data_IF_781513936213
#
_entry.id   IF_781513936213
#
_cell.length_a   1.000
_cell.length_b   1.000
_cell.length_c   1.000
_cell.angle_alpha   90.00
_cell.angle_beta   90.00
_cell.angle_gamma   90.00
#
_symmetry.space_group_name_H-M   'P 1'
#
loop_
_entity.id
_entity.type
_entity.pdbx_description
1 polymer ?
#
# COMPACT_ATOMS: atom_id res chain seq x y z
N UNK A 1 -18.81 18.37 -44.34
CA UNK A 1 -20.24 17.76 -43.27
C UNK A 1 -20.05 16.06 -43.51
N UNK A 2 -18.93 15.63 -43.12
CA UNK A 2 -18.17 14.77 -43.21
C UNK A 2 -19.00 13.52 -42.31
N UNK A 3 -19.30 12.03 -42.96
CA UNK A 3 -20.31 10.91 -42.39
C UNK A 3 -20.00 10.96 -40.97
N UNK A 4 -20.39 11.29 -40.15
CA UNK A 4 -20.15 11.16 -38.33
C UNK A 4 -20.42 9.82 -38.22
N UNK A 5 -21.57 8.93 -38.69
CA UNK A 5 -21.85 7.89 -38.41
C UNK A 5 -20.47 6.58 -39.16
N UNK A 6 -20.15 6.94 -40.34
CA UNK A 6 -18.92 5.78 -40.56
C UNK A 6 -17.75 6.36 -39.57
N UNK A 7 -17.63 7.67 -39.11
CA UNK A 7 -16.35 8.42 -38.31
C UNK A 7 -16.49 7.34 -36.95
N UNK A 8 -18.04 7.48 -36.41
CA UNK A 8 -18.12 6.61 -35.50
C UNK A 8 -17.86 5.27 -35.15
N UNK A 9 -18.25 4.42 -35.99
CA UNK A 9 -17.78 3.05 -36.65
C UNK A 9 -16.54 2.76 -36.71
N UNK A 10 -15.48 3.77 -37.14
CA UNK A 10 -14.64 3.61 -37.36
C UNK A 10 -13.36 3.74 -36.08
N UNK A 11 -13.89 4.81 -34.85
CA UNK A 11 -13.50 4.80 -33.74
C UNK A 11 -13.85 3.43 -32.54
N UNK A 12 -15.20 2.83 -32.96
CA UNK A 12 -15.42 1.34 -32.20
C UNK A 12 -14.38 0.43 -32.44
N UNK A 13 -14.84 0.07 -34.10
CA UNK A 13 -13.27 -0.70 -34.51
C UNK A 13 -11.76 -0.24 -33.91
N UNK A 14 -11.23 1.03 -33.88
CA UNK A 14 -10.26 1.21 -32.68
C UNK A 14 -10.34 1.16 -31.91
N UNK A 15 -10.90 1.03 -30.91
CA UNK A 15 -11.21 0.57 -29.64
C UNK A 15 -11.13 -0.76 -29.52
N UNK A 16 -12.12 -1.48 -30.18
CA UNK A 16 -11.54 -3.29 -30.35
C UNK A 16 -9.91 -3.83 -30.32
N UNK A 17 -9.74 -3.00 -31.19
CA UNK A 17 -8.06 -3.15 -31.87
C UNK A 17 -7.14 -2.17 -30.63
N UNK A 18 -7.83 -1.40 -29.48
CA UNK A 18 -7.34 -0.84 -28.32
C UNK A 18 -6.15 0.11 -28.81
N UNK A 19 -6.85 0.60 -30.20
CA UNK A 19 -5.97 1.45 -30.61
C UNK A 19 -6.10 3.08 -30.48
N UNK A 20 -6.01 3.22 -28.29
CA UNK A 20 -6.71 4.27 -28.02
C UNK A 20 -7.00 5.86 -28.71
N UNK A 21 -5.55 6.07 -29.10
CA UNK A 21 -4.94 7.93 -29.23
C UNK A 21 -5.81 7.91 -30.50
N UNK A 22 -5.76 6.76 -31.49
CA UNK A 22 -6.56 7.05 -32.82
C UNK A 22 -7.92 7.15 -33.19
N UNK A 23 -8.78 6.45 -32.13
CA UNK A 23 -9.68 6.07 -31.52
C UNK A 23 -10.42 7.90 -30.92
N UNK A 24 -9.36 7.95 -30.07
CA UNK A 24 -9.39 9.74 -29.65
C UNK A 24 -10.06 10.91 -30.50
N UNK A 25 -8.74 10.77 -31.18
CA UNK A 25 -9.08 11.82 -32.44
C UNK A 25 -9.76 11.88 -33.38
N UNK A 26 -10.48 10.23 -33.85
CA UNK A 26 -11.45 10.47 -34.61
C UNK A 26 -13.04 10.95 -33.98
N UNK A 27 -12.87 10.30 -32.82
CA UNK A 27 -14.07 10.77 -31.32
C UNK A 27 -13.64 12.19 -31.27
N UNK A 28 -13.15 13.12 -31.37
CA UNK A 28 -12.49 14.52 -30.61
C UNK A 28 -12.92 15.48 -31.97
N UNK A 29 -12.97 14.66 -33.38
CA UNK A 29 -13.69 15.40 -34.75
C UNK A 29 -14.74 15.09 -34.79
N UNK A 30 -15.46 14.21 -34.17
CA UNK A 30 -17.09 13.70 -33.99
C UNK A 30 -17.59 15.07 -32.62
N UNK A 31 -17.22 15.30 -32.01
CA UNK A 31 -17.32 16.11 -30.60
C UNK A 31 -17.53 17.21 -31.42
N UNK A 32 -16.33 17.71 -31.77
CA UNK A 32 -15.96 19.30 -32.45
C UNK A 32 -17.34 19.48 -33.39
N UNK A 33 -17.65 18.55 -34.29
CA UNK A 33 -18.82 18.29 -35.55
C UNK A 33 -20.21 18.30 -34.98
N UNK A 34 -20.18 17.55 -34.03
CA UNK A 34 -21.64 17.54 -32.90
C UNK A 34 -21.60 16.88 -31.41
N UNK A 35 -21.32 18.29 -30.93
CA UNK A 35 -20.83 18.53 -29.57
C UNK A 35 -21.94 17.94 -28.38
N UNK A 36 -23.00 17.61 -28.86
CA UNK A 36 -24.10 16.13 -28.38
C UNK A 36 -24.10 15.04 -28.51
N UNK A 37 -23.39 14.75 -29.34
CA UNK A 37 -23.11 13.04 -30.03
C UNK A 37 -22.64 11.95 -28.10
N UNK A 38 -23.55 11.68 -28.17
CA UNK A 38 -23.75 11.10 -26.74
C UNK A 38 -22.69 9.59 -26.54
N UNK A 39 -22.78 9.00 -27.71
CA UNK A 39 -22.01 7.77 -27.96
C UNK A 39 -20.39 8.08 -27.87
N UNK A 40 -20.12 9.25 -28.08
CA UNK A 40 -18.88 9.69 -28.69
C UNK A 40 -18.11 9.99 -27.50
N UNK A 41 -18.82 10.95 -26.30
CA UNK A 41 -18.63 11.24 -25.24
C UNK A 41 -18.42 10.28 -24.30
N UNK A 42 -19.65 9.07 -24.52
CA UNK A 42 -19.19 7.98 -24.11
C UNK A 42 -17.88 6.74 -23.96
N UNK A 43 -17.93 6.53 -25.51
CA UNK A 43 -16.36 5.82 -25.97
C UNK A 43 -15.30 6.85 -25.44
N UNK A 44 -14.55 8.41 -25.33
CA UNK A 44 -14.19 8.75 -24.79
C UNK A 44 -13.74 8.99 -23.23
N UNK A 45 -15.46 8.70 -22.52
CA UNK A 45 -15.17 8.18 -21.16
C UNK A 45 -14.19 6.68 -20.66
N UNK A 46 -14.66 6.11 -21.57
CA UNK A 46 -14.02 4.41 -22.32
C UNK A 46 -12.46 4.52 -22.04
N UNK A 47 -11.87 5.45 -23.05
CA UNK A 47 -10.34 5.88 -23.35
C UNK A 47 -9.70 6.49 -21.82
N UNK A 48 -10.64 7.42 -21.50
CA UNK A 48 -10.18 8.33 -20.34
C UNK A 48 -9.25 6.82 -18.67
N UNK A 49 -10.62 6.71 -19.12
CA UNK A 49 -10.42 4.83 -17.67
C UNK A 49 -9.49 4.51 -18.04
N UNK A 50 -8.92 3.56 -19.30
CA UNK A 50 -7.92 3.06 -19.42
C UNK A 50 -6.95 3.54 -19.86
N UNK A 51 -6.59 4.90 -19.67
CA UNK A 51 -5.60 6.17 -19.06
C UNK A 51 -5.01 6.32 -18.31
N UNK A 52 -6.32 5.74 -17.18
CA UNK A 52 -6.17 5.93 -15.79
C UNK A 52 -6.71 7.17 -15.01
N UNK A 53 -7.23 8.25 -16.39
CA UNK A 53 -7.62 9.67 -15.83
C UNK A 53 -9.08 9.33 -15.58
N UNK A 54 -9.30 9.88 -14.16
CA UNK A 54 -10.52 9.76 -13.58
C UNK A 54 -11.32 10.58 -13.85
N UNK A 55 -10.78 12.25 -13.72
CA UNK A 55 -11.34 13.24 -13.94
C UNK A 55 -11.99 13.75 -14.92
N UNK A 56 -10.97 13.27 -16.01
CA UNK A 56 -11.60 13.58 -17.54
C UNK A 56 -12.33 12.20 -18.06
N UNK A 57 -12.51 11.21 -17.65
CA UNK A 57 -13.58 10.19 -17.65
C UNK A 57 -14.80 10.43 -17.05
N UNK A 58 -14.89 10.79 -16.19
CA UNK A 58 -16.19 11.55 -15.24
C UNK A 58 -16.67 12.60 -16.24
N UNK A 59 -16.51 13.44 -16.40
CA UNK A 59 -16.54 14.86 -17.62
C UNK A 59 -17.37 14.30 -18.71
N UNK A 60 -16.44 13.29 -19.40
CA UNK A 60 -17.33 12.78 -20.85
C UNK A 60 -18.42 11.82 -21.04
N UNK A 61 -18.27 10.85 -19.32
CA UNK A 61 -19.92 10.11 -18.86
C UNK A 61 -20.73 11.16 -18.31
N UNK A 62 -20.30 11.71 -17.71
CA UNK A 62 -21.35 12.93 -17.32
C UNK A 62 -22.13 13.75 -18.76
N UNK A 63 -21.51 14.01 -19.85
CA UNK A 63 -22.07 14.34 -20.95
C UNK A 63 -22.57 13.41 -21.82
N UNK A 64 -22.10 11.95 -21.60
CA UNK A 64 -22.50 10.91 -22.39
C UNK A 64 -23.90 10.51 -21.57
N UNK A 65 -24.67 10.71 -20.21
CA UNK A 65 -25.45 10.55 -19.78
C UNK A 65 -26.54 11.92 -19.89
N UNK A 66 -26.12 13.26 -20.10
CA UNK A 66 -26.30 14.04 -20.26
C UNK A 66 -27.55 14.28 -21.39
N UNK A 67 -26.87 13.77 -22.32
CA UNK A 67 -27.14 13.80 -23.75
C UNK A 67 -27.73 12.52 -24.17
N UNK A 68 -27.48 11.39 -23.80
CA UNK A 68 -28.84 10.39 -23.44
C UNK A 68 -28.73 9.93 -22.15
N UNK A 69 -30.20 10.63 -21.84
CA UNK A 69 -30.84 10.11 -20.29
C UNK A 69 -30.72 8.70 -20.32
N UNK A 70 -30.86 7.45 -21.10
CA UNK A 70 -31.03 5.86 -20.93
C UNK A 70 -29.84 5.06 -21.60
N UNK A 71 -28.49 5.96 -21.59
CA UNK A 71 -27.59 5.19 -22.02
C UNK A 71 -26.60 4.38 -20.52
N UNK A 72 -27.01 3.62 -20.35
CA UNK A 72 -27.47 2.26 -19.32
C UNK A 72 -25.72 1.88 -19.23
N UNK A 73 -25.19 1.81 -20.03
CA UNK A 73 -23.33 1.79 -20.29
C UNK A 73 -22.13 2.27 -19.70
N UNK A 74 -23.27 3.98 -20.02
CA UNK A 74 -22.29 5.14 -19.33
C UNK A 74 -22.48 5.30 -18.19
N UNK A 75 -24.08 5.25 -17.28
CA UNK A 75 -24.31 5.12 -16.08
C UNK A 75 -24.19 4.38 -15.17
N UNK A 76 -23.73 3.00 -15.44
CA UNK A 76 -22.81 1.98 -14.98
C UNK A 76 -21.12 2.58 -14.60
N UNK A 77 -20.47 2.87 -15.65
CA UNK A 77 -19.00 3.08 -15.56
C UNK A 77 -19.28 4.50 -14.56
N UNK A 78 -20.19 5.53 -14.68
CA UNK A 78 -20.23 6.22 -14.11
C UNK A 78 -20.33 6.27 -12.66
N UNK A 79 -20.93 4.92 -12.36
CA UNK A 79 -21.43 4.74 -10.55
C UNK A 79 -20.47 4.05 -10.41
N UNK A 80 -19.48 3.28 -11.34
CA UNK A 80 -17.59 2.80 -11.14
C UNK A 80 -16.61 3.86 -10.81
N UNK A 81 -17.26 4.77 -11.29
CA UNK A 81 -16.49 5.76 -11.00
C UNK A 81 -16.49 7.01 -9.74
N UNK A 82 -17.96 6.88 -9.35
CA UNK A 82 -18.34 7.53 -8.43
C UNK A 82 -17.70 6.64 -6.91
N UNK A 83 -17.76 5.31 -7.23
CA UNK A 83 -17.41 4.37 -6.15
C UNK A 83 -15.83 4.41 -6.08
N UNK A 84 -15.21 4.82 -6.89
CA UNK A 84 -13.75 4.93 -6.90
C UNK A 84 -13.40 6.24 -6.16
N UNK A 85 -13.91 7.47 -6.08
CA UNK A 85 -14.15 8.54 -5.36
C UNK A 85 -14.84 7.95 -3.98
N UNK A 86 -15.21 7.07 -3.40
CA UNK A 86 -15.93 7.23 -2.32
C UNK A 86 -17.39 7.69 -2.25
N UNK A 87 -18.00 8.56 -3.19
CA UNK A 87 -19.04 8.48 -3.40
C UNK A 87 -20.15 7.31 -3.87
N UNK A 88 -20.92 6.56 -2.38
CA UNK A 88 -21.80 5.96 -2.98
C UNK A 88 -23.17 5.71 -3.10
N UNK A 89 -24.01 7.55 -2.82
CA UNK A 89 -24.99 8.13 -2.98
C UNK A 89 -24.86 8.21 -4.37
N UNK A 90 -24.25 9.03 -4.85
CA UNK A 90 -23.98 9.30 -6.78
C UNK A 90 -23.92 8.15 -7.21
N UNK A 91 -23.44 6.96 -7.25
CA UNK A 91 -23.46 5.71 -7.50
C UNK A 91 -24.89 4.61 -7.25
N UNK A 92 -25.53 5.04 -6.76
CA UNK A 92 -26.45 4.42 -6.31
C UNK A 92 -27.60 5.12 -7.28
N UNK A 93 -27.50 6.56 -7.54
CA UNK A 93 -28.63 7.42 -8.14
C UNK A 93 -28.66 6.68 -9.57
N UNK A 94 -27.25 6.55 -10.13
CA UNK A 94 -27.07 6.20 -11.60
C UNK A 94 -27.83 4.58 -11.86
N UNK A 95 -27.39 4.41 -10.71
CA UNK A 95 -27.91 2.38 -10.67
C UNK A 95 -29.35 2.31 -10.75
N UNK A 96 -29.72 3.69 -9.83
CA UNK A 96 -31.09 3.16 -9.97
C UNK A 96 -32.13 3.60 -10.78
N UNK A 97 -31.42 4.01 -11.92
CA UNK A 97 -32.02 3.95 -13.32
C UNK A 97 -31.87 3.20 -14.27
N UNK A 98 -30.57 2.50 -14.13
CA UNK A 98 -30.10 1.58 -14.78
C UNK A 98 -31.12 0.12 -14.44
N UNK A 99 -31.44 0.13 -13.18
CA UNK A 99 -32.32 -0.83 -12.66
C UNK A 99 -34.15 -0.69 -13.14
N UNK A 100 -34.11 0.69 -13.15
CA UNK A 100 -35.91 0.76 -13.70
C UNK A 100 -35.75 0.20 -15.44
N UNK A 101 -35.06 -0.05 -16.18
CA UNK A 101 -35.05 -0.22 -17.84
C UNK A 101 -34.34 -1.57 -17.46
N UNK A 102 -33.40 -2.36 -16.78
CA UNK A 102 -33.02 -3.44 -16.83
C UNK A 102 -32.88 -4.19 -15.44
N UNK A 103 -34.44 -3.99 -14.55
CA UNK A 103 -33.87 -4.75 -13.63
C UNK A 103 -33.24 -5.78 -13.45
N UNK A 104 -32.87 -6.88 -14.47
CA UNK A 104 -31.82 -8.09 -14.24
C UNK A 104 -31.01 -7.74 -15.08
N UNK A 105 -30.25 -6.21 -14.60
CA UNK A 105 -28.40 -5.88 -14.81
C UNK A 105 -27.56 -6.85 -14.09
N UNK A 106 -26.39 -7.32 -13.85
CA UNK A 106 -25.92 -8.31 -13.32
C UNK A 106 -24.91 -6.92 -12.55
N UNK A 107 -24.54 -6.72 -13.65
CA UNK A 107 -23.40 -4.96 -13.32
C UNK A 107 -23.83 -4.14 -12.06
N UNK A 108 -25.09 -3.94 -12.63
CA UNK A 108 -25.91 -2.91 -11.78
C UNK A 108 -26.22 -3.39 -10.83
N UNK A 109 -26.68 -4.98 -10.30
CA UNK A 109 -26.55 -5.11 -8.56
C UNK A 109 -24.98 -5.53 -7.89
N UNK A 110 -24.37 -6.03 -8.90
CA UNK A 110 -22.99 -6.06 -8.23
C UNK A 110 -22.24 -4.21 -7.73
N UNK A 111 -22.19 -3.16 -8.44
CA UNK A 111 -22.08 -2.32 -7.75
C UNK A 111 -23.22 -1.72 -6.89
N UNK A 112 -24.36 -2.06 -6.61
CA UNK A 112 -24.71 -1.28 -5.64
C UNK A 112 -24.71 -2.50 -4.37
N UNK A 113 -23.89 -3.61 -4.70
CA UNK A 113 -23.53 -4.56 -3.13
C UNK A 113 -22.46 -3.36 -2.94
N UNK A 114 -21.32 -2.98 -3.94
CA UNK A 114 -20.12 -2.32 -3.46
C UNK A 114 -20.41 -0.76 -2.88
N UNK A 115 -21.26 0.07 -3.72
CA UNK A 115 -22.17 0.87 -2.77
C UNK A 115 -21.97 0.70 -1.48
N UNK A 116 -23.26 -0.04 -0.70
CA UNK A 116 -23.58 -0.26 0.33
C UNK A 116 -22.50 -1.24 1.05
N UNK A 117 -21.47 -1.80 0.55
CA UNK A 117 -20.62 -2.00 1.09
C UNK A 117 -19.75 -1.07 1.89
N UNK A 118 -19.19 0.04 1.12
CA UNK A 118 -18.85 1.60 1.30
C UNK A 118 -19.51 2.35 2.41
N UNK A 119 -21.15 2.05 2.96
CA UNK A 119 -21.85 2.74 3.11
C UNK A 119 -21.51 1.86 4.57
N UNK A 120 -20.90 0.69 4.14
CA UNK A 120 -20.87 -0.52 5.58
C UNK A 120 -22.47 -1.08 5.85
N UNK A 121 -23.16 -1.20 5.00
CA UNK A 121 -24.27 -1.71 4.98
C UNK A 121 -23.92 -2.94 4.80
N UNK A 122 -23.81 -3.86 5.60
CA UNK A 122 -23.16 -5.26 4.89
C UNK A 122 -24.53 -5.85 4.71
N UNK A 123 -25.70 -5.20 5.26
CA UNK A 123 -27.14 -6.59 5.11
C UNK A 123 -27.67 -6.08 3.73
N UNK A 124 -27.53 -5.09 2.94
CA UNK A 124 -27.57 -4.37 1.91
C UNK A 124 -26.82 -4.99 0.97
N UNK A 125 -25.43 -4.76 1.17
CA UNK A 125 -24.54 -5.18 0.52
C UNK A 125 -24.88 -6.73 0.06
N UNK A 126 -25.21 -7.57 0.76
CA UNK A 126 -25.42 -8.87 0.74
C UNK A 126 -26.43 -9.03 -0.07
N UNK A 127 -27.47 -8.32 -0.07
CA UNK A 127 -28.87 -8.97 -0.65
C UNK A 127 -28.12 -8.72 -2.19
N UNK A 128 -27.86 -7.75 -2.34
CA UNK A 128 -27.40 -7.48 -3.78
C UNK A 128 -26.28 -8.01 -4.57
N UNK A 129 -24.90 -8.22 -4.06
CA UNK A 129 -24.54 -9.42 -4.15
C UNK A 129 -25.28 -10.82 -4.52
N UNK A 130 -26.18 -11.11 -3.58
CA UNK A 130 -26.76 -12.32 -3.95
C UNK A 130 -27.76 -12.39 -4.99
N UNK A 131 -28.51 -10.96 -5.55
CA UNK A 131 -28.99 -11.12 -6.85
C UNK A 131 -28.03 -10.87 -7.77
N UNK A 132 -27.12 -10.40 -7.92
CA UNK A 132 -26.32 -10.48 -8.59
C UNK A 132 -25.66 -12.05 -9.09
N UNK A 133 -25.58 -13.10 -8.27
CA UNK A 133 -25.09 -14.11 -8.40
C UNK A 133 -26.23 -14.93 -8.80
N UNK A 134 -27.44 -14.80 -8.62
CA UNK A 134 -28.86 -15.24 -9.19
C UNK A 134 -28.68 -15.22 -10.44
N UNK A 135 -28.43 -13.78 -11.13
CA UNK A 135 -28.21 -13.16 -12.59
C UNK A 135 -27.13 -13.82 -13.27
N UNK A 136 -26.14 -14.19 -12.94
CA UNK A 136 -24.51 -14.49 -13.32
C UNK A 136 -24.03 -15.61 -12.48
N UNK A 137 -24.92 -16.92 -12.57
CA UNK A 137 -24.44 -18.14 -11.91
C UNK A 137 -23.37 -18.47 -11.75
N UNK A 138 -22.80 -18.56 -13.31
CA UNK A 138 -21.14 -18.54 -13.89
C UNK A 138 -20.32 -17.76 -13.77
N UNK A 139 -20.74 -16.43 -13.04
CA UNK A 139 -19.61 -15.78 -12.82
C UNK A 139 -18.99 -15.74 -11.17
N UNK A 140 -17.97 -15.71 -11.01
CA UNK A 140 -16.88 -16.38 -10.01
C UNK A 140 -17.13 -14.69 -8.91
N UNK A 141 -17.53 -13.74 -9.84
CA UNK A 141 -17.39 -12.52 -8.74
C UNK A 141 -18.08 -11.98 -7.81
N UNK A 142 -19.38 -12.31 -8.09
CA UNK A 142 -20.57 -11.91 -6.87
C UNK A 142 -20.21 -13.08 -5.72
N UNK A 143 -19.93 -14.50 -5.79
CA UNK A 143 -19.34 -14.69 -4.89
C UNK A 143 -17.81 -14.93 -4.41
N UNK A 144 -17.27 -14.08 -4.67
CA UNK A 144 -15.72 -13.86 -3.94
C UNK A 144 -16.46 -12.41 -3.33
N UNK A 145 -17.16 -11.53 -3.87
CA UNK A 145 -17.71 -10.84 -2.79
C UNK A 145 -18.97 -10.70 -1.68
N UNK A 146 -19.33 -11.99 -1.47
CA UNK A 146 -20.27 -13.07 -0.41
C UNK A 146 -19.28 -13.47 0.75
N UNK A 147 -18.11 -14.06 -0.18
CA UNK A 147 -16.61 -14.70 1.00
C UNK A 147 -16.23 -13.56 1.26
N UNK A 148 -15.64 -12.50 0.80
CA UNK A 148 -15.13 -11.49 1.38
C UNK A 148 -16.15 -10.65 2.24
N UNK A 149 -17.60 -10.49 2.37
CA UNK A 149 -18.44 -9.95 3.41
C UNK A 149 -18.36 -11.29 4.52
N UNK A 150 -18.14 -12.58 4.08
CA UNK A 150 -18.70 -13.62 5.42
C UNK A 150 -17.15 -13.86 6.04
N UNK A 151 -15.85 -13.71 5.03
CA UNK A 151 -14.49 -12.96 6.33
C UNK A 151 -14.73 -12.06 6.82
N UNK A 152 -15.04 -11.39 6.11
CA UNK A 152 -15.35 -9.44 7.62
C UNK A 152 -15.89 -9.75 8.77
N UNK A 153 -17.15 -11.14 8.50
CA UNK A 153 -17.96 -10.63 9.67
C UNK A 153 -17.59 -12.24 10.15
N UNK A 154 -16.24 -12.58 10.38
CA UNK A 154 -15.61 -13.99 10.83
C UNK A 154 -16.73 -15.25 10.20
N UNK A 155 -17.39 -15.23 9.60
CA UNK A 155 -18.57 -16.16 8.96
C UNK A 155 -17.51 -17.41 8.36
N UNK A 156 -16.57 -18.00 8.61
CA UNK A 156 -15.48 -18.71 7.80
C UNK A 156 -15.84 -19.81 6.89
N UNK A 157 -17.62 -20.78 7.29
CA UNK A 157 -17.51 -21.73 6.83
C UNK A 157 -18.71 -21.17 5.67
N UNK A 158 -19.43 -20.21 5.46
CA UNK A 158 -19.73 -19.96 4.03
C UNK A 158 -18.90 -18.92 3.80
N UNK A 159 -18.42 -18.05 3.78
CA UNK A 159 -16.66 -17.92 3.58
C UNK A 159 -16.03 -18.59 2.16
N UNK A 160 -15.77 -20.17 2.93
CA UNK A 160 -14.96 -20.79 2.39
C UNK A 160 -15.85 -21.51 1.28
N UNK A 161 -17.27 -22.03 1.67
CA UNK A 161 -18.45 -22.15 0.39
C UNK A 161 -18.49 -21.34 -0.59
N UNK A 162 -18.67 -20.00 -0.32
CA UNK A 162 -18.50 -19.15 -1.36
C UNK A 162 -16.90 -19.20 -2.07
N UNK A 163 -16.14 -19.09 -1.47
CA UNK A 163 -14.40 -19.46 -2.32
C UNK A 163 -14.69 -20.56 -3.12
N UNK A 164 -15.00 -21.90 -2.58
CA UNK A 164 -15.07 -23.04 -3.22
C UNK A 164 -16.10 -22.79 -4.79
N UNK A 165 -17.17 -22.27 -4.29
CA UNK A 165 -18.45 -21.88 -5.80
C UNK A 165 -17.17 -21.01 -6.91
N UNK A 166 -16.25 -19.93 -6.11
CA UNK A 166 -15.17 -19.12 -6.91
C UNK A 166 -14.48 -20.15 -7.86
N UNK A 167 -13.58 -21.17 -7.05
CA UNK A 167 -12.63 -21.90 -7.55
C UNK A 167 -13.71 -23.10 -8.46
N UNK A 168 -14.29 -23.43 -8.22
CA UNK A 168 -15.42 -24.37 -9.09
C UNK A 168 -15.39 -23.86 -10.61
N UNK A 169 -16.10 -22.33 -10.85
CA UNK A 169 -15.97 -21.75 -11.97
C UNK A 169 -14.56 -21.54 -12.55
N UNK A 170 -13.67 -20.89 -11.82
CA UNK A 170 -12.13 -20.80 -12.17
C UNK A 170 -11.37 -21.19 -10.98
N UNK A 171 -10.79 -21.88 -11.47
CA UNK A 171 -9.59 -23.19 -11.03
C UNK A 171 -8.43 -22.07 -10.30
N UNK A 172 -7.95 -21.07 -11.54
CA UNK A 172 -7.24 -20.48 -11.26
C UNK A 172 -7.16 -19.10 -10.69
N UNK A 173 -8.38 -18.61 -10.03
CA UNK A 173 -8.70 -17.32 -9.34
C UNK A 173 -7.83 -16.97 -8.14
N UNK A 174 -6.77 -16.72 -8.20
CA UNK A 174 -5.50 -16.57 -7.30
C UNK A 174 -5.83 -15.60 -6.31
N UNK A 175 -7.09 -14.59 -6.57
CA UNK A 175 -7.40 -13.95 -4.92
C UNK A 175 -8.13 -14.55 -4.24
N UNK A 176 -9.09 -16.09 -4.76
CA UNK A 176 -9.63 -16.63 -3.88
C UNK A 176 -8.96 -17.94 -3.32
N UNK A 177 -7.98 -18.49 -4.26
CA UNK A 177 -6.88 -19.39 -3.38
C UNK A 177 -5.97 -18.70 -1.86
N UNK A 178 -5.69 -17.15 -2.43
CA UNK A 178 -5.11 -16.65 -1.35
C UNK A 178 -5.86 -16.16 0.21
N UNK A 179 -7.53 -16.03 -0.40
CA UNK A 179 -8.17 -16.08 0.08
C UNK A 179 -8.97 -16.96 1.29
N UNK A 180 -8.67 -18.08 0.68
CA UNK A 180 -9.08 -19.55 1.36
C UNK A 180 -7.94 -19.78 2.28
N UNK A 181 -6.65 -19.58 1.77
CA UNK A 181 -5.51 -19.76 2.61
C UNK A 181 -5.44 -19.12 4.10
N UNK A 182 -6.20 -17.40 3.56
CA UNK A 182 -5.98 -16.89 5.03
C UNK A 182 -6.97 -16.63 5.87
N UNK A 183 -8.18 -17.49 5.15
CA UNK A 183 -9.25 -17.82 6.21
C UNK A 183 -8.86 -18.94 7.27
N UNK A 184 -8.05 -20.18 6.62
CA UNK A 184 -7.19 -21.49 7.21
C UNK A 184 -6.27 -20.70 8.23
N UNK A 185 -5.55 -19.61 7.92
CA UNK A 185 -4.83 -19.16 9.09
C UNK A 185 -5.34 -18.32 10.16
N UNK A 186 -6.44 -17.80 9.80
CA UNK A 186 -7.12 -16.99 10.54
C UNK A 186 -7.94 -17.89 11.23
N UNK A 187 -7.89 -19.05 11.19
CA UNK A 187 -8.59 -19.88 12.08
C UNK A 187 -7.58 -20.91 13.26
N UNK A 188 -6.48 -20.58 13.17
CA UNK A 188 -5.15 -21.08 13.11
C UNK A 188 -5.30 -22.40 12.94
N UNK A 189 -5.56 -22.79 11.62
CA UNK A 189 -5.53 -24.24 10.86
C UNK A 189 -4.41 -24.08 9.57
N UNK A 190 -2.83 -24.20 10.07
CA UNK A 190 -2.16 -24.39 9.20
C UNK A 190 -1.91 -25.51 8.30
N UNK A 191 -2.64 -26.54 9.05
CA UNK A 191 -2.53 -27.92 7.97
C UNK A 191 -3.40 -27.95 6.83
N UNK A 192 -4.78 -27.60 7.20
CA UNK A 192 -5.53 -27.47 5.95
C UNK A 192 -5.01 -26.58 5.08
N UNK A 193 -4.54 -25.58 5.18
CA UNK A 193 -3.68 -24.35 4.23
C UNK A 193 -2.95 -24.88 3.77
N UNK A 194 -1.82 -25.90 4.14
CA UNK A 194 -0.63 -26.18 3.61
C UNK A 194 -1.21 -27.79 2.55
N UNK A 195 -2.10 -28.74 3.10
CA UNK A 195 -3.20 -29.39 2.47
C UNK A 195 -3.67 -28.88 1.19
N UNK A 196 -4.60 -28.06 1.18
CA UNK A 196 -5.10 -27.63 0.16
C UNK A 196 -4.14 -26.66 -0.75
N UNK A 197 -2.60 -26.07 -0.33
CA UNK A 197 -2.09 -25.83 -1.40
C UNK A 197 -1.25 -26.71 -2.00
N UNK A 198 -1.34 -27.87 -1.31
CA UNK A 198 -0.41 -29.06 -1.77
C UNK A 198 -1.13 -29.94 -3.12
N UNK A 199 -2.65 -29.98 -2.80
CA UNK A 199 -4.09 -30.55 -3.74
C UNK A 199 -3.83 -29.03 -4.85
N UNK A 200 -3.74 -28.06 -4.86
CA UNK A 200 -3.54 -27.00 -6.11
C UNK A 200 -2.48 -27.00 -6.53
N UNK A 201 -0.93 -27.41 -6.07
CA UNK A 201 0.11 -27.90 -6.59
C UNK A 201 0.19 -28.56 -7.53
N UNK A 202 -0.67 -29.88 -7.27
CA UNK A 202 -0.57 -31.15 -7.89
C UNK A 202 -1.28 -30.86 -9.28
N UNK A 203 -3.04 -30.14 -8.95
CA UNK A 203 -3.88 -29.95 -10.18
C UNK A 203 -3.57 -29.00 -11.09
N UNK A 204 -2.35 -27.83 -10.41
CA UNK A 204 -1.84 -27.24 -11.63
C UNK A 204 -0.25 -26.52 -11.95
N UNK A 205 0.30 -28.26 -11.96
CA UNK A 205 2.07 -28.59 -12.03
C UNK A 205 2.41 -27.78 -13.43
N UNK A 206 1.65 -27.76 -14.52
CA UNK A 206 2.20 -27.11 -15.33
C UNK A 206 1.89 -26.12 -15.78
N UNK A 207 1.49 -24.71 -15.12
CA UNK A 207 1.19 -23.67 -14.92
C UNK A 207 2.02 -23.21 -14.10
N UNK A 208 2.74 -22.84 -14.42
CA UNK A 208 4.25 -22.30 -13.76
C UNK A 208 3.83 -20.44 -13.08
N UNK A 209 3.42 -19.51 -13.08
CA UNK A 209 2.33 -18.46 -12.97
C UNK A 209 2.38 -18.79 -11.19
N UNK A 210 1.15 -19.51 -11.55
CA UNK A 210 0.07 -19.91 -10.46
C UNK A 210 0.97 -20.89 -9.55
N UNK A 211 2.08 -21.75 -9.90
CA UNK A 211 2.75 -22.91 -9.38
C UNK A 211 3.68 -21.53 -8.39
N UNK A 212 4.60 -21.06 -9.06
CA UNK A 212 5.11 -20.20 -8.47
C UNK A 212 4.32 -19.43 -7.03
N UNK A 213 3.12 -18.70 -7.27
CA UNK A 213 2.18 -18.21 -6.61
C UNK A 213 1.94 -18.87 -5.27
N UNK A 214 1.56 -20.25 -5.37
CA UNK A 214 0.97 -21.20 -4.52
C UNK A 214 2.05 -21.68 -3.70
N UNK A 215 3.42 -21.72 -4.20
CA UNK A 215 4.82 -21.88 -3.55
C UNK A 215 5.32 -20.63 -2.62
N UNK A 216 4.77 -19.14 -3.05
CA UNK A 216 4.60 -18.06 -2.02
C UNK A 216 3.96 -18.22 -1.03
N UNK A 217 2.27 -18.76 -1.46
CA UNK A 217 1.23 -18.76 -0.10
C UNK A 217 2.18 -19.97 0.48
N UNK A 218 2.42 -20.87 0.43
CA UNK A 218 3.05 -22.22 1.10
C UNK A 218 4.58 -21.92 1.92
N UNK A 219 5.29 -20.76 1.90
CA UNK A 219 6.24 -20.66 1.81
C UNK A 219 5.78 -19.48 3.16
N UNK A 220 4.92 -18.63 3.18
CA UNK A 220 4.37 -17.77 3.68
C UNK A 220 3.48 -18.35 5.09
N UNK A 221 2.73 -19.47 4.42
CA UNK A 221 2.29 -20.74 5.81
C UNK A 221 3.38 -21.18 6.87
N UNK A 222 4.61 -21.78 5.99
CA UNK A 222 5.52 -22.49 6.76
C UNK A 222 6.33 -21.41 7.97
N UNK A 223 6.76 -20.15 6.96
CA UNK A 223 6.88 -19.42 7.61
C UNK A 223 6.20 -18.69 9.28
N UNK A 224 5.62 -18.51 8.93
CA UNK A 224 4.31 -18.45 10.83
C UNK A 224 4.28 -19.67 11.69
N UNK A 225 4.53 -20.61 11.09
CA UNK A 225 4.90 -21.92 11.26
C UNK A 225 6.15 -22.03 12.26
N UNK A 226 6.83 -21.07 12.17
CA UNK A 226 8.89 -20.92 12.28
C UNK A 226 9.02 -22.68 11.42
N UNK A 227 9.00 -23.12 10.70
CA UNK A 227 9.42 -24.06 9.77
C UNK A 227 10.44 -23.20 8.50
N UNK A 228 11.39 -22.94 9.28
CA UNK A 228 12.48 -21.45 8.39
C UNK A 228 13.00 -22.51 7.57
N UNK A 229 13.52 -23.78 7.45
CA UNK A 229 13.95 -24.43 6.39
C UNK A 229 12.41 -24.72 4.99
N UNK A 230 11.95 -25.40 5.26
CA UNK A 230 10.69 -26.06 4.57
C UNK A 230 9.90 -24.07 3.67
N UNK A 231 10.16 -23.14 4.53
CA UNK A 231 9.67 -21.90 4.01
C UNK A 231 10.63 -21.35 2.85
N UNK A 232 11.91 -21.60 2.93
CA UNK A 232 13.15 -21.14 2.36
C UNK A 232 13.02 -21.72 1.43
N UNK A 233 12.53 -23.45 1.01
CA UNK A 233 12.77 -24.01 -0.06
C UNK A 233 11.31 -23.86 -0.76
N UNK A 234 10.38 -23.47 0.26
CA UNK A 234 9.01 -22.59 -0.88
C UNK A 234 9.37 -21.61 -1.58
N UNK A 235 9.85 -20.56 -1.08
CA UNK A 235 9.94 -19.37 -1.51
C UNK A 235 11.11 -19.47 -3.11
N UNK A 236 12.61 -19.92 -2.75
CA UNK A 236 13.43 -20.54 -3.96
C UNK A 236 12.60 -20.85 -5.00
N UNK A 237 11.57 -21.99 -4.52
CA UNK A 237 11.24 -22.93 -5.73
C UNK A 237 10.12 -22.09 -6.67
N UNK A 238 9.62 -20.68 -5.58
CA UNK A 238 8.54 -19.84 -6.29
C UNK A 238 8.89 -19.11 -7.09
N UNK A 239 10.35 -18.57 -7.13
CA UNK A 239 11.48 -17.91 -7.91
C UNK A 239 12.10 -18.60 -8.85
N UNK A 240 12.51 -19.91 -9.07
CA UNK A 240 13.06 -20.88 -9.77
C UNK A 240 11.66 -20.82 -10.73
N UNK A 241 10.72 -20.51 -10.64
CA UNK A 241 9.78 -20.78 -11.60
C UNK A 241 9.20 -19.56 -12.11
N UNK A 242 8.74 -18.42 -11.73
CA UNK A 242 9.02 -17.07 -12.12
C UNK A 242 9.90 -16.34 -11.18
N UNK A 243 10.94 -16.09 -11.90
CA UNK A 243 11.98 -14.93 -11.30
C UNK A 243 11.14 -13.64 -11.53
N UNK A 244 10.38 -13.16 -11.87
CA UNK A 244 9.71 -11.51 -11.99
C UNK A 244 8.87 -11.68 -10.64
N UNK A 245 8.28 -12.82 -10.20
CA UNK A 245 7.41 -12.38 -8.53
C UNK A 245 8.77 -11.76 -7.69
N UNK A 246 8.06 -10.33 -6.96
CA UNK A 246 8.54 -9.79 -6.24
C UNK A 246 8.52 -10.14 -5.24
N UNK A 247 7.53 -10.59 -4.75
CA UNK A 247 6.85 -11.52 -3.48
C UNK A 247 7.62 -12.54 -2.78
N UNK A 248 7.89 -13.14 -3.20
CA UNK A 248 8.92 -14.27 -2.70
C UNK A 248 10.56 -13.59 -1.82
N UNK A 249 11.15 -12.71 -2.95
CA UNK A 249 12.20 -12.19 -2.83
C UNK A 249 12.03 -11.81 -1.22
N UNK A 250 10.95 -10.39 -1.43
CA UNK A 250 10.84 -9.68 -0.03
C UNK A 250 10.36 -10.59 0.91
N UNK A 251 9.89 -11.81 0.69
CA UNK A 251 9.62 -12.99 2.03
C UNK A 251 10.56 -13.79 2.83
N UNK A 252 11.92 -14.23 1.46
CA UNK A 252 13.30 -14.58 1.63
C UNK A 252 14.26 -13.85 2.09
N UNK A 253 14.22 -11.84 2.21
CA UNK A 253 15.02 -11.09 2.53
C UNK A 253 14.49 -11.01 4.00
N UNK A 254 12.93 -11.32 4.44
CA UNK A 254 12.09 -11.77 5.74
C UNK A 254 12.62 -12.55 6.15
N UNK A 255 12.41 -13.50 5.81
CA UNK A 255 13.40 -14.95 6.69
C UNK A 255 14.25 -14.99 6.89
N UNK A 256 15.62 -14.40 6.36
CA UNK A 256 16.70 -13.88 6.66
C UNK A 256 17.16 -13.34 7.68
N UNK A 257 15.92 -12.04 7.75
CA UNK A 257 16.33 -11.25 8.76
C UNK A 257 16.06 -11.65 10.30
N UNK A 258 14.63 -12.63 10.08
CA UNK A 258 15.05 -13.41 11.22
C UNK A 258 15.18 -14.30 11.59
N UNK A 259 16.48 -14.96 10.53
CA UNK A 259 17.42 -16.53 11.07
C UNK A 259 18.88 -15.48 11.10
N UNK A 260 18.86 -14.54 10.90
CA UNK A 260 19.90 -13.27 11.19
C UNK A 260 20.90 -13.44 10.01
N UNK A 261 20.69 -13.99 9.20
CA UNK A 261 21.31 -14.55 7.73
C UNK A 261 21.66 -12.91 6.88
N UNK A 262 22.37 -12.08 7.60
CA UNK A 262 22.15 -10.30 6.96
C UNK A 262 22.41 -10.30 5.88
N UNK A 263 23.17 -11.02 5.22
CA UNK A 263 23.93 -10.57 3.73
C UNK A 263 23.37 -11.49 3.21
N UNK A 264 22.21 -12.48 2.88
CA UNK A 264 21.29 -13.08 2.17
C UNK A 264 20.03 -12.00 2.21
N UNK A 265 19.44 -11.90 3.12
CA UNK A 265 18.55 -10.65 3.37
C UNK A 265 19.03 -9.56 2.67
N UNK A 266 20.31 -8.80 1.83
CA UNK A 266 20.67 -7.75 1.33
C UNK A 266 21.06 -8.51 -0.54
N UNK A 267 20.83 -9.72 -0.57
CA UNK A 267 21.39 -10.30 -1.94
C UNK A 267 19.75 -10.11 -2.23
N UNK A 268 19.00 -10.79 -1.38
CA UNK A 268 17.41 -10.32 -1.80
C UNK A 268 16.92 -9.33 -2.20
N UNK A 269 17.30 -8.13 -1.30
CA UNK A 269 16.74 -6.77 -1.42
C UNK A 269 17.74 -5.97 -2.99
N UNK A 270 19.38 -6.70 -3.21
CA UNK A 270 19.57 -6.01 -4.31
C UNK A 270 18.96 -7.13 -5.50
N UNK A 271 18.77 -8.17 -5.64
CA UNK A 271 18.02 -8.72 -6.56
C UNK A 271 16.63 -8.47 -7.02
N UNK A 272 16.01 -7.50 -6.10
CA UNK A 272 14.64 -7.12 -6.26
C UNK A 272 15.12 -6.03 -7.09
N UNK A 273 15.88 -4.85 -6.77
CA UNK A 273 16.60 -3.66 -7.04
C UNK A 273 17.35 -3.57 -8.62
N UNK A 274 17.70 -4.81 -9.19
CA UNK A 274 18.01 -4.96 -10.48
C UNK A 274 16.87 -5.10 -11.01
N UNK A 275 15.92 -5.69 -10.86
CA UNK A 275 14.75 -5.92 -11.43
C UNK A 275 13.94 -4.67 -11.56
N UNK A 276 13.38 -4.11 -10.69
CA UNK A 276 12.47 -2.88 -10.35
C UNK A 276 13.33 -1.81 -9.62
N UNK A 277 13.97 -0.99 -10.12
CA UNK A 277 15.27 -0.02 -9.67
C UNK A 277 14.70 0.97 -9.04
N UNK A 278 13.41 1.45 -9.32
CA UNK A 278 12.54 2.44 -8.66
C UNK A 278 11.33 1.47 -7.21
N UNK A 279 12.25 0.38 -6.86
CA UNK A 279 11.20 -0.20 -5.62
C UNK A 279 11.92 0.20 -4.20
N UNK A 280 11.28 1.50 -3.56
CA UNK A 280 11.77 2.15 -2.68
C UNK A 280 12.26 2.05 -1.61
N UNK A 281 11.26 0.20 -0.87
CA UNK A 281 11.23 -0.39 0.11
C UNK A 281 12.93 -0.85 0.44
N UNK A 282 13.00 -1.57 -0.80
CA UNK A 282 14.49 -1.94 -0.96
C UNK A 282 15.49 -1.41 -0.60
N UNK A 283 15.65 0.07 -0.88
CA UNK A 283 16.64 0.79 -0.55
C UNK A 283 16.29 1.17 0.57
N UNK A 284 15.39 1.51 1.34
CA UNK A 284 15.00 1.67 2.72
C UNK A 284 15.34 0.46 3.51
N UNK A 285 15.04 -0.57 2.92
CA UNK A 285 15.32 -1.89 3.91
C UNK A 285 17.12 -2.25 3.65
N UNK A 286 17.91 -2.10 2.97
CA UNK A 286 19.13 -1.70 2.50
C UNK A 286 20.29 -0.57 3.69
N UNK A 287 19.31 0.32 3.09
CA UNK A 287 20.20 1.38 4.19
C UNK A 287 19.40 1.20 5.61
N UNK A 288 18.23 0.82 6.31
CA UNK A 288 18.41 0.38 7.61
C UNK A 288 19.18 -0.54 8.27
N UNK A 289 19.41 -1.57 7.54
CA UNK A 289 20.62 -2.74 7.40
C UNK A 289 21.88 -2.14 7.23
N UNK A 290 22.24 -1.86 6.62
CA UNK A 290 23.85 -0.69 6.84
C UNK A 290 24.22 -0.18 7.60
N UNK A 291 22.72 0.59 8.48
CA UNK A 291 22.89 1.61 9.30
C UNK A 291 23.14 1.06 10.73
N UNK A 292 22.05 -0.10 10.97
CA UNK A 292 22.86 -1.38 12.25
C UNK A 292 23.51 -1.59 12.20
N UNK A 293 24.33 -2.35 11.06
CA UNK A 293 26.03 -2.84 11.42
C UNK A 293 27.09 -1.26 10.97
N UNK A 294 26.38 -0.43 11.32
CA UNK A 294 27.19 0.76 11.43
C UNK A 294 28.33 1.16 9.97
N UNK A 295 27.46 0.73 8.48
CA UNK A 295 28.36 0.86 7.49
C UNK A 295 27.66 2.20 6.71
N UNK A 296 27.50 3.17 7.96
CA UNK A 296 26.65 4.59 7.86
C UNK A 296 27.00 5.11 6.07
N UNK A 297 28.14 5.36 5.60
CA UNK A 297 28.51 5.18 4.07
C UNK A 297 27.25 4.52 3.16
N UNK A 298 27.30 3.73 3.31
CA UNK A 298 26.34 2.89 2.60
C UNK A 298 24.74 2.96 2.81
N UNK A 299 24.76 3.02 4.08
CA UNK A 299 23.68 3.54 4.72
C UNK A 299 22.57 4.51 3.83
N UNK A 300 23.52 5.79 3.62
CA UNK A 300 23.31 7.17 3.45
C UNK A 300 23.06 6.92 2.11
N UNK A 301 23.76 6.14 1.17
CA UNK A 301 23.83 6.18 -0.37
C UNK A 301 22.04 5.31 -0.58
N UNK A 302 22.24 4.41 -0.07
CA UNK A 302 20.53 3.39 0.27
C UNK A 302 19.70 4.86 0.35
N UNK A 303 19.51 5.69 1.12
CA UNK A 303 18.31 6.17 2.01
C UNK A 303 18.25 7.84 0.73
N UNK A 304 19.52 8.30 0.17
CA UNK A 304 19.57 9.42 -1.26
C UNK A 304 18.92 8.27 -2.14
N UNK A 305 18.96 7.40 -2.44
CA UNK A 305 18.51 6.55 -3.79
C UNK A 305 16.81 6.53 -3.27
N UNK A 306 16.35 6.24 -2.34
CA UNK A 306 15.30 5.93 -1.56
C UNK A 306 14.51 7.48 -1.93
N UNK A 307 14.82 8.89 -1.76
CA UNK A 307 14.54 10.07 -2.18
C UNK A 307 14.91 10.50 -3.49
N UNK A 308 15.72 9.69 -4.44
CA UNK A 308 15.75 9.94 -5.93
C UNK A 308 14.31 9.53 -6.35
N UNK A 309 14.40 8.18 -5.61
CA UNK A 309 13.19 7.65 -6.78
C UNK A 309 11.72 7.97 -5.78
N UNK A 310 11.26 8.74 -4.72
CA UNK A 310 10.58 9.87 -3.97
C UNK A 310 10.89 10.64 -2.68
N UNK A 311 10.29 12.17 -3.50
CA UNK A 311 11.49 12.87 -3.00
C UNK A 311 11.16 13.08 -1.26
N UNK A 312 9.76 12.64 -1.43
CA UNK A 312 8.82 13.19 -0.15
C UNK A 312 8.43 11.64 0.37
N UNK A 313 9.65 10.85 0.50
CA UNK A 313 9.78 9.39 1.06
C UNK A 313 10.05 9.92 2.95
N UNK A 314 9.52 10.47 3.78
CA UNK A 314 9.23 11.13 5.14
C UNK A 314 10.49 9.49 5.65
N UNK A 315 10.17 8.62 5.81
CA UNK A 315 11.30 7.79 6.54
C UNK A 315 12.84 7.52 6.04
N UNK A 316 13.00 7.89 4.74
CA UNK A 316 14.43 7.93 4.15
C UNK A 316 15.08 9.27 4.85
N UNK A 317 14.10 10.23 4.32
CA UNK A 317 14.40 11.70 4.92
C UNK A 317 14.51 11.75 6.37
N UNK A 318 14.46 11.04 7.10
CA UNK A 318 14.21 11.22 8.52
C UNK A 318 16.08 10.12 8.72
N UNK A 319 16.17 9.50 8.07
CA UNK A 319 17.03 8.86 8.82
C UNK A 319 18.41 8.94 8.05
N UNK A 320 18.32 9.43 6.80
CA UNK A 320 19.09 10.33 6.06
C UNK A 320 19.79 11.38 7.36
N UNK A 321 19.23 12.65 7.81
CA UNK A 321 19.05 13.61 8.53
C UNK A 321 19.79 12.80 9.62
N UNK A 322 19.32 12.07 10.05
CA UNK A 322 19.67 11.47 11.43
C UNK A 322 21.31 11.06 11.17
N UNK A 323 21.69 10.15 10.01
CA UNK A 323 22.67 10.26 9.75
C UNK A 323 23.73 11.39 9.52
N UNK A 324 23.20 11.89 8.64
CA UNK A 324 24.16 13.51 8.49
C UNK A 324 24.50 14.24 9.58
N UNK A 325 23.64 14.55 11.42
CA UNK A 325 23.73 14.96 12.08
C UNK A 325 24.75 14.13 12.96
N UNK A 326 24.83 12.84 12.90
CA UNK A 326 26.03 12.29 13.56
C UNK A 326 27.02 11.98 13.26
N UNK A 327 27.15 12.19 11.54
CA UNK A 327 28.31 12.34 11.33
C UNK A 327 29.06 13.42 11.08
N UNK A 328 28.10 15.21 11.25
CA UNK A 328 28.67 16.33 10.91
C UNK A 328 28.80 16.67 9.33
N UNK A 329 28.52 16.28 8.34
CA UNK A 329 28.77 15.84 7.55
C UNK A 329 27.72 17.55 6.81
N UNK A 330 26.56 17.89 6.81
CA UNK A 330 25.79 18.62 6.53
C UNK A 330 24.57 19.00 7.51
N UNK A 331 25.30 20.04 8.30
CA UNK A 331 23.46 19.99 9.15
C UNK A 331 22.79 20.92 8.78
N UNK A 332 22.60 21.84 7.37
CA UNK A 332 21.75 22.13 7.05
C UNK A 332 21.04 21.33 6.33
N UNK A 333 21.24 20.60 5.30
CA UNK A 333 20.69 19.58 4.67
C UNK A 333 20.09 18.76 5.41
N UNK A 334 20.35 18.02 6.79
CA UNK A 334 19.74 17.42 7.74
C UNK A 334 18.61 17.99 8.22
N UNK A 335 18.56 19.58 8.40
CA UNK A 335 17.34 19.85 9.10
C UNK A 335 16.64 20.21 8.09
N UNK A 336 16.98 20.44 6.96
CA UNK A 336 15.65 20.46 5.66
C UNK A 336 15.19 19.26 5.37
N UNK A 337 15.62 17.67 5.27
CA UNK A 337 15.61 16.73 5.49
C UNK A 337 13.92 16.44 6.57
N UNK A 338 15.00 16.76 7.95
CA UNK A 338 14.40 16.57 9.16
C UNK A 338 12.62 17.20 8.93
N UNK A 339 13.02 18.56 8.55
CA UNK A 339 11.65 18.97 8.75
C UNK A 339 10.46 18.44 7.20
N UNK A 340 11.09 17.90 6.40
CA UNK A 340 10.42 17.58 5.30
C UNK A 340 9.86 16.61 5.96
N UNK A 341 10.34 15.37 6.73
CA UNK A 341 9.95 14.48 7.08
C UNK A 341 8.63 14.57 7.97
N UNK A 342 9.21 15.57 9.47
CA UNK A 342 8.01 15.97 9.90
C UNK A 342 6.86 16.82 8.86
N UNK A 343 6.59 17.40 8.13
CA UNK A 343 5.37 17.20 7.32
C UNK A 343 4.64 16.62 6.75
N UNK A 344 5.56 15.46 6.43
CA UNK A 344 4.82 14.14 6.02
C UNK A 344 4.43 12.89 6.95
N UNK A 345 5.04 13.33 8.27
CA UNK A 345 4.56 12.63 9.27
C UNK A 345 4.69 13.32 10.73
N UNK A 346 3.50 14.49 10.59
CA UNK A 346 3.69 15.36 11.75
C UNK A 346 3.60 14.48 13.12
N UNK A 347 2.98 13.74 13.50
CA UNK A 347 2.41 12.41 14.64
C UNK A 347 3.78 11.87 15.17
N UNK A 348 4.58 11.25 13.79
CA UNK A 348 5.64 10.12 14.16
C UNK A 348 6.74 10.94 15.59
N UNK A 349 6.73 10.28 16.64
CA UNK A 349 7.53 10.88 17.49
C UNK A 349 9.27 11.00 16.98
N UNK A 350 9.66 9.60 16.48
CA UNK A 350 10.99 9.64 15.62
C UNK A 350 11.51 10.69 15.27
N UNK A 351 10.69 11.40 14.11
CA UNK A 351 10.94 12.46 13.29
C UNK A 351 11.13 13.40 13.95
N UNK A 352 10.04 13.63 15.00
CA UNK A 352 9.90 14.89 16.32
C UNK A 352 11.54 14.95 16.93
N UNK A 353 11.63 13.82 17.12
CA UNK A 353 13.49 13.50 17.92
C UNK A 353 14.65 13.81 16.95
N UNK A 354 14.59 13.37 15.56
CA UNK A 354 15.25 13.64 14.62
C UNK A 354 15.64 15.55 14.38
N UNK A 355 14.36 16.11 14.22
CA UNK A 355 14.21 17.33 13.85
C UNK A 355 14.77 18.26 15.15
N UNK A 356 14.17 17.87 16.81
CA UNK A 356 14.91 18.25 17.39
C UNK A 356 16.36 18.64 17.16
N UNK A 357 17.23 17.67 17.25
CA UNK A 357 17.99 16.92 17.50
C UNK A 357 19.40 18.30 16.28
N UNK A 358 18.29 18.15 14.97
CA UNK A 358 18.81 19.26 13.55
C UNK A 358 18.85 21.01 14.64
N UNK A 359 17.28 20.86 14.67
CA UNK A 359 17.23 22.00 15.75
C UNK A 359 17.97 22.92 16.75
N UNK A 360 18.56 22.02 17.59
CA UNK A 360 19.70 22.12 18.71
C UNK A 360 21.14 22.41 18.14
N UNK A 361 21.27 21.67 16.94
CA UNK A 361 22.57 22.15 16.48
C UNK A 361 22.53 23.41 15.58
N UNK A 362 21.72 23.41 15.19
CA UNK A 362 21.31 25.36 15.05
C UNK A 362 21.49 26.14 16.00
N UNK A 363 21.38 25.55 17.15
CA UNK A 363 21.25 26.56 18.43
C UNK A 363 19.66 27.00 18.26
N UNK A 364 19.06 26.72 17.65
CA UNK A 364 17.49 26.97 18.11
C UNK A 364 16.75 25.83 18.90
N UNK A 365 17.10 26.42 20.29
CA UNK A 365 17.09 25.70 21.54
C UNK A 365 15.73 25.53 21.72
N UNK A 366 14.83 26.70 21.95
CA UNK A 366 13.44 26.50 22.22
C UNK A 366 12.55 25.50 21.05
N UNK A 367 12.41 26.11 19.89
CA UNK A 367 12.11 24.82 19.03
C UNK A 367 12.50 23.84 18.96
N UNK A 368 13.94 23.18 19.48
CA UNK A 368 14.29 22.00 20.16
C UNK A 368 13.60 21.57 20.84
N UNK A 369 13.47 21.98 21.68
CA UNK A 369 13.13 21.27 22.84
C UNK A 369 11.38 21.05 22.97
N UNK A 370 10.44 22.30 22.04
CA UNK A 370 9.32 21.67 21.75
C UNK A 370 9.36 20.12 21.04
N UNK A 371 10.15 19.90 19.75
CA UNK A 371 9.74 18.49 19.46
C UNK A 371 10.16 17.66 20.41
N UNK A 372 11.19 17.85 21.06
CA UNK A 372 11.55 16.54 21.94
C UNK A 372 10.84 16.35 22.87
N UNK A 373 9.66 17.36 23.75
CA UNK A 373 8.68 17.30 24.41
C UNK A 373 7.75 16.27 23.84
N UNK A 374 7.19 16.87 22.36
CA UNK A 374 6.81 15.99 21.68
C UNK A 374 6.79 14.51 21.70
N UNK A 375 8.10 14.46 20.99
CA UNK A 375 8.41 12.80 20.99
C UNK A 375 8.56 12.15 22.54
N UNK A 376 8.83 12.72 23.51
CA UNK A 376 8.77 12.09 25.17
C UNK A 376 7.49 12.35 25.63
N UNK A 377 6.47 13.08 24.83
CA UNK A 377 5.36 12.93 25.79
C UNK A 377 4.59 11.25 24.88
N UNK A 378 5.02 10.88 24.07
CA UNK A 378 4.26 9.60 23.04
C UNK A 378 5.75 8.73 23.25
N UNK A 379 6.92 8.96 23.26
CA UNK A 379 7.80 7.86 23.36
C UNK A 379 8.32 8.02 25.05
N UNK A 380 7.65 8.10 26.16
CA UNK A 380 7.73 8.85 27.63
C UNK A 380 9.31 7.76 28.71
N UNK A 381 8.98 6.57 27.99
CA UNK A 381 10.40 5.54 28.57
C UNK A 381 11.70 5.29 27.47
N UNK A 382 11.56 6.08 26.07
CA UNK A 382 12.48 6.22 25.25
C UNK A 382 14.46 6.83 25.72
N UNK A 383 15.02 6.08 26.28
CA UNK A 383 15.89 6.89 27.24
C UNK A 383 17.22 8.22 26.21
N UNK A 384 16.87 7.61 25.01
CA UNK A 384 17.06 8.74 23.78
C UNK A 384 16.82 9.44 23.91
N UNK A 385 15.48 9.47 23.82
CA UNK A 385 14.48 10.75 23.26
C UNK A 385 14.58 12.02 24.83
N UNK A 386 14.65 10.85 25.82
CA UNK A 386 14.95 11.86 27.06
C UNK A 386 16.12 12.18 27.22
N UNK A 387 17.27 11.33 26.78
CA UNK A 387 18.55 12.29 26.70
C UNK A 387 18.33 13.29 25.98
N UNK A 388 18.27 13.48 24.75
CA UNK A 388 18.40 14.41 24.00
C UNK A 388 17.39 15.58 24.56
N UNK A 389 16.39 15.52 25.04
CA UNK A 389 15.57 16.61 25.46
C UNK A 389 15.72 16.99 26.81
N UNK A 390 17.03 16.50 27.51
CA UNK A 390 17.59 17.01 28.61
C UNK A 390 18.95 18.03 28.77
N UNK A 391 19.89 17.22 27.27
CA UNK A 391 20.47 17.93 26.36
C UNK A 391 20.10 19.27 25.53
N UNK A 392 18.81 19.22 25.40
CA UNK A 392 18.43 20.78 24.70
C UNK A 392 18.02 21.74 25.90
N UNK A 393 17.49 20.88 26.91
CA UNK A 393 17.40 21.78 28.29
C UNK A 393 18.42 22.72 28.86
N UNK A 394 19.69 21.97 29.25
CA UNK A 394 20.96 22.39 29.16
C UNK A 394 21.33 23.19 28.41
N UNK A 395 21.53 23.12 27.18
CA UNK A 395 21.69 24.54 26.31
C UNK A 395 20.93 25.55 26.36
N UNK A 396 19.77 25.20 26.66
CA UNK A 396 18.91 26.32 26.56
C UNK A 396 18.89 27.07 28.01
N UNK A 397 20.18 26.93 29.16
CA UNK A 397 20.30 27.33 30.01
C UNK A 397 19.04 26.80 31.45
N UNK A 398 18.17 25.52 31.28
CA UNK A 398 16.99 25.02 31.68
C UNK A 398 17.33 24.09 32.88
N UNK A 399 18.49 24.17 33.67
CA UNK A 399 18.76 22.92 34.43
C UNK A 399 18.40 22.36 35.13
N UNK A 400 16.90 22.92 35.48
CA UNK A 400 16.08 21.66 36.38
C UNK A 400 15.69 20.71 35.52
N UNK A 401 14.94 21.35 34.39
CA UNK A 401 14.60 20.36 33.31
C UNK A 401 15.28 19.33 32.69
N UNK A 402 16.82 19.94 32.71
CA UNK A 402 17.82 18.95 32.27
C UNK A 402 18.23 17.94 32.65
N UNK A 403 18.65 18.03 34.49
CA UNK A 403 18.42 17.21 35.52
C UNK A 403 17.12 16.27 34.96
N UNK A 404 16.03 16.51 34.95
CA UNK A 404 15.04 15.72 35.42
C UNK A 404 14.81 14.30 33.87
N UNK A 405 14.93 15.49 32.83
CA UNK A 405 14.84 14.45 31.75
C UNK A 405 16.52 13.35 32.18
N UNK A 406 17.26 13.67 32.15
CA UNK A 406 18.83 12.90 32.05
C UNK A 406 18.72 11.83 33.48
N UNK A 407 18.14 12.18 34.42
CA UNK A 407 18.18 11.27 35.51
C UNK A 407 16.88 10.28 34.68
N UNK A 408 15.46 10.55 34.09
CA UNK A 408 14.87 9.80 33.90
C UNK A 408 15.59 8.48 32.75
N UNK A 409 16.17 9.47 31.85
CA UNK A 409 17.25 8.82 30.62
C UNK A 409 17.69 7.31 31.22
N UNK A 410 18.50 8.02 32.23
CA UNK A 410 19.51 6.73 32.77
C UNK A 410 18.90 6.16 34.20
N UNK A 411 17.37 6.38 34.35
CA UNK A 411 16.74 5.52 35.21
C UNK A 411 16.52 3.88 34.07
N UNK A 412 16.49 3.86 33.32
CA UNK A 412 16.56 2.73 31.90
C UNK A 412 17.66 1.53 32.40
N UNK A 413 17.19 0.37 32.46
CA UNK A 413 18.43 -0.99 32.43
C UNK A 413 18.19 -1.65 31.78
N UNK A 414 18.15 -0.65 30.51
CA UNK A 414 18.38 -1.07 29.31
C UNK A 414 19.57 -0.18 28.27
N UNK A 415 20.81 -0.93 28.07
CA UNK A 415 21.70 0.16 27.31
C UNK A 415 21.48 0.60 26.40
N UNK A 416 21.90 1.92 26.12
CA UNK A 416 21.24 3.07 24.78
C UNK A 416 22.74 3.87 24.41
N UNK A 417 22.44 4.14 23.18
CA UNK A 417 24.08 4.49 22.66
C UNK A 417 24.37 5.67 23.61
N UNK A 418 23.86 6.66 23.39
CA UNK A 418 23.99 7.91 24.84
C UNK A 418 24.15 7.72 26.04
N UNK A 419 24.06 6.34 26.69
CA UNK A 419 24.54 6.48 28.65
C UNK A 419 25.81 7.11 28.65
N UNK A 420 26.65 6.90 28.03
CA UNK A 420 27.95 7.43 28.75
C UNK A 420 28.07 8.83 29.09
N UNK A 421 27.77 9.30 27.40
CA UNK A 421 27.53 10.89 27.31
C UNK A 421 26.47 12.04 28.45
N UNK A 422 25.62 10.73 28.71
CA UNK A 422 24.05 11.11 29.40
C UNK A 422 24.39 11.37 30.81
N UNK A 423 25.63 10.02 31.19
CA UNK A 423 26.36 10.12 32.89
C UNK A 423 27.51 11.22 32.89
N UNK A 424 27.60 11.48 31.38
CA UNK A 424 29.16 13.12 31.97
C UNK A 424 28.16 14.30 31.86
N UNK A 425 27.02 14.08 30.96
CA UNK A 425 26.17 15.67 30.95
C UNK A 425 25.94 15.65 32.67
N UNK A 426 25.41 14.96 33.13
CA UNK A 426 24.58 14.64 34.42
C UNK A 426 25.35 15.66 35.37
N UNK A 427 26.64 14.74 35.55
CA UNK A 427 27.92 15.20 36.44
C UNK A 427 28.00 16.23 36.05
N UNK A 428 28.37 16.67 35.31
CA UNK A 428 28.58 18.52 34.63
C UNK A 428 27.22 19.19 35.16
N UNK A 429 26.51 19.39 34.52
CA UNK A 429 25.02 19.79 35.36
C UNK A 429 24.96 20.02 37.10
N UNK A 430 25.68 18.87 37.61
CA UNK A 430 25.34 18.84 38.90
C UNK A 430 26.47 19.50 39.75
N UNK A 431 27.82 19.36 38.97
CA UNK A 431 29.08 20.04 39.38
C UNK A 431 28.86 21.78 39.32
N UNK A 432 27.65 22.18 38.41
CA UNK A 432 27.57 23.85 38.56
C UNK A 432 26.99 24.52 39.29
N UNK A 433 27.52 25.79 40.23
CA UNK A 433 26.91 26.07 41.29
C UNK A 433 25.82 27.06 40.94
#
# INVERSE_FOLDING_TARGET
SSNVQGRFLRAHLLLEKQQFSEAGEVLDTIINDQPRHAGAHYYRGLIYLAEKDQARAKGALLKAVEYNPINLKARILLAEVYLAERAPDLALEQLKIVLTKEPGNYQAHLHQGNAYLLKRDIKSSRQFFEKAAKISPDDPTAYYRLAGLDSLQRRYDPALSQLNKVLELKADHLPALAAKVSIYMAQKQPAEALAFLEEKLRAHQKNARLAAALHEMRGSVLFVQKDYDQSEAAFKKALNLNPDLVGPYLSLARLYHVTKETDEAINQYQAILAKQPEFIQAYMALGTIYDAEGKSAKARKMYEKALEVNPDFAPAANNLAWILLQTGADPNGALNLAKKAKAQLPDDPRVADTLGLALITKGLGPSAIAEFEDAALKMPQNPTVLYHLGLAHWKNGEKNHALEALRKALKTKRPFPEEESGRKLLKEIEATK
#
